data_IF_565346290184
#
_entry.id   IF_565346290184
#
_cell.length_a   1.000
_cell.length_b   1.000
_cell.length_c   1.000
_cell.angle_alpha   90.00
_cell.angle_beta   90.00
_cell.angle_gamma   90.00
#
_symmetry.space_group_name_H-M   'P 1'
#
loop_
_entity.id
_entity.type
_entity.pdbx_description
1 polymer ?
#
# COMPACT_ATOMS: atom_id res chain seq x y z
N UNK A 1 -17.10 -18.96 -18.02
CA UNK A 1 -16.12 -18.12 -16.99
C UNK A 1 -16.69 -17.21 -16.17
N UNK A 2 -16.88 -17.49 -14.33
CA UNK A 2 -17.01 -16.55 -13.43
C UNK A 2 -15.87 -14.98 -13.84
N UNK A 3 -16.79 -14.33 -13.97
CA UNK A 3 -15.35 -12.89 -13.52
C UNK A 3 -15.35 -12.76 -12.00
N UNK A 4 -14.09 -12.65 -11.36
CA UNK A 4 -14.03 -12.10 -10.43
C UNK A 4 -13.23 -11.03 -10.42
N UNK A 5 -13.13 -10.09 -8.90
CA UNK A 5 -12.21 -9.17 -8.45
C UNK A 5 -12.39 -9.49 -6.74
N UNK A 6 -10.86 -9.96 -6.02
CA UNK A 6 -10.69 -10.14 -5.20
C UNK A 6 -9.75 -9.25 -4.27
N UNK A 7 -9.94 -9.12 -3.05
CA UNK A 7 -8.97 -8.05 -2.26
C UNK A 7 -8.35 -9.12 -1.20
N UNK A 8 -7.06 -9.44 -0.92
CA UNK A 8 -6.22 -9.77 0.53
C UNK A 8 -5.65 -8.83 0.74
N UNK A 9 -5.75 -8.74 2.11
CA UNK A 9 -4.94 -8.04 2.92
C UNK A 9 -3.94 -8.49 3.83
N UNK A 10 -2.88 -8.97 4.03
CA UNK A 10 -2.15 -9.68 4.67
C UNK A 10 -1.62 -9.49 6.24
N UNK A 11 -1.20 -9.93 7.51
CA UNK A 11 -0.99 -9.66 8.04
C UNK A 11 0.58 -8.90 7.91
N UNK A 12 0.89 -7.34 7.69
CA UNK A 12 2.12 -7.34 7.86
C UNK A 12 2.23 -5.36 8.88
N UNK A 13 1.55 -6.10 9.99
CA UNK A 13 1.69 -5.63 11.37
C UNK A 13 1.84 -4.07 11.34
N UNK A 14 2.73 -2.75 10.84
CA UNK A 14 2.36 -1.93 11.00
C UNK A 14 2.23 -1.29 9.52
N UNK A 15 2.66 -2.39 8.21
CA UNK A 15 3.21 -1.94 6.74
C UNK A 15 1.60 -2.78 6.04
N UNK A 16 1.69 -2.80 4.50
CA UNK A 16 0.64 -3.26 3.58
C UNK A 16 1.55 -4.16 3.14
N UNK A 17 0.69 -5.15 2.88
CA UNK A 17 0.88 -6.49 2.35
C UNK A 17 -0.72 -7.01 1.61
N UNK A 18 -0.55 -6.18 0.41
CA UNK A 18 -2.16 -6.18 -0.20
C UNK A 18 -1.80 -7.38 -1.56
N UNK A 19 -3.04 -8.66 -1.67
CA UNK A 19 -2.93 -8.94 -3.32
C UNK A 19 -4.36 -8.70 -3.60
N UNK A 20 -4.44 -8.66 -5.21
CA UNK A 20 -5.69 -8.45 -5.87
C UNK A 20 -5.61 -9.31 -6.74
N UNK A 21 -6.82 -10.32 -6.51
CA UNK A 21 -7.09 -11.30 -7.55
C UNK A 21 -8.10 -10.94 -8.77
N UNK A 22 -7.98 -10.93 -9.76
CA UNK A 22 -9.09 -10.16 -10.61
C UNK A 22 -9.13 -11.71 -12.72
N UNK A 23 -10.06 -11.06 -12.80
CA UNK A 23 -10.63 -11.70 -14.26
C UNK A 23 -11.44 -13.11 -13.93
N UNK A 24 -10.59 -13.99 -15.06
CA UNK A 24 -11.61 -15.42 -14.97
C UNK A 24 -11.03 -16.37 -13.32
N UNK A 25 -12.08 -16.46 -12.80
CA UNK A 25 -12.44 -16.82 -11.50
C UNK A 25 -11.56 -18.39 -11.19
N UNK A 26 -11.26 -19.09 -12.70
CA UNK A 26 -10.29 -20.06 -12.37
C UNK A 26 -8.88 -20.05 -13.03
N UNK A 27 -8.50 -19.15 -13.74
CA UNK A 27 -6.90 -18.57 -13.43
C UNK A 27 -7.17 -16.80 -13.51
N UNK A 28 -6.98 -16.35 -12.31
CA UNK A 28 -7.40 -15.07 -12.33
C UNK A 28 -5.93 -14.24 -12.46
N UNK A 29 -5.83 -13.36 -12.90
CA UNK A 29 -4.61 -12.11 -12.85
C UNK A 29 -4.59 -11.54 -11.19
N UNK A 30 -2.89 -11.19 -11.43
CA UNK A 30 -2.70 -10.89 -10.28
C UNK A 30 -2.20 -9.71 -9.39
N UNK A 31 -2.21 -8.77 -8.98
CA UNK A 31 -1.34 -7.74 -8.79
C UNK A 31 -1.29 -7.51 -6.97
N UNK A 32 -0.38 -8.02 -6.96
CA UNK A 32 0.73 -7.56 -5.70
C UNK A 32 0.84 -5.79 -5.17
N UNK A 33 0.48 -5.82 -3.86
CA UNK A 33 0.81 -4.21 -3.63
C UNK A 33 1.62 -4.15 -1.97
N UNK A 34 3.35 -4.25 -1.98
CA UNK A 34 3.83 -4.33 -1.29
C UNK A 34 4.15 -6.07 -0.52
N UNK A 35 4.68 -6.22 0.38
CA UNK A 35 4.90 -7.43 0.75
C UNK A 35 5.43 -7.62 2.51
N UNK A 36 4.86 -6.39 2.82
CA UNK A 36 5.08 -6.23 4.37
C UNK A 36 6.54 -6.39 5.30
N UNK A 37 6.96 -6.74 6.22
CA UNK A 37 8.30 -7.13 7.44
C UNK A 37 8.22 -8.25 6.94
N UNK A 38 9.19 -9.22 6.82
CA UNK A 38 10.03 -10.11 6.52
C UNK A 38 9.16 -11.36 7.31
N UNK A 39 8.43 -11.10 8.41
CA UNK A 39 7.64 -12.17 8.86
C UNK A 39 6.29 -12.33 7.91
N UNK A 40 5.67 -11.16 7.71
CA UNK A 40 4.89 -11.67 6.83
C UNK A 40 5.47 -12.17 5.07
N UNK A 41 5.92 -12.35 5.05
CA UNK A 41 6.67 -13.36 3.06
C UNK A 41 6.53 -14.38 4.16
N UNK A 42 7.45 -14.94 5.42
CA UNK A 42 7.51 -16.31 6.10
C UNK A 42 6.23 -16.59 5.95
N UNK A 43 5.49 -16.59 7.37
CA UNK A 43 4.32 -16.94 7.45
C UNK A 43 2.73 -16.81 6.73
N UNK A 44 3.18 -16.18 5.76
CA UNK A 44 1.70 -15.73 5.03
C UNK A 44 1.62 -15.55 3.52
N UNK A 45 2.85 -14.45 3.04
CA UNK A 45 2.48 -14.41 1.87
C UNK A 45 3.47 -15.37 1.07
N UNK A 46 4.59 -15.83 1.39
CA UNK A 46 5.11 -17.16 0.99
C UNK A 46 4.49 -18.40 0.15
N UNK A 47 3.71 -18.67 1.71
CA UNK A 47 3.25 -19.87 1.73
C UNK A 47 1.72 -19.67 0.86
N UNK A 48 1.10 -18.67 0.79
CA UNK A 48 -0.23 -18.59 -0.06
C UNK A 48 0.42 -18.47 -1.23
N UNK A 49 1.39 -17.98 -1.69
CA UNK A 49 2.26 -17.83 -2.99
C UNK A 49 2.74 -19.56 -3.90
N UNK A 50 3.10 -20.00 -2.56
CA UNK A 50 3.60 -21.54 -2.75
C UNK A 50 2.18 -22.11 -2.97
N UNK A 51 1.11 -22.35 -2.27
CA UNK A 51 -0.17 -23.13 -2.33
C UNK A 51 -0.32 -22.88 -3.78
N UNK A 52 -0.66 -21.96 -5.02
CA UNK A 52 -0.71 -21.66 -5.60
C UNK A 52 -0.29 -22.39 -6.96
N UNK A 53 -0.85 -23.62 -7.59
CA UNK A 53 -0.33 -24.68 -8.92
C UNK A 53 0.90 -23.62 -9.94
N UNK A 54 2.10 -24.13 -10.03
CA UNK A 54 2.96 -23.92 -10.44
C UNK A 54 2.69 -23.28 -11.92
N UNK A 55 1.76 -23.35 -12.78
CA UNK A 55 1.39 -23.27 -13.75
C UNK A 55 0.33 -21.43 -13.82
N UNK A 56 0.44 -21.36 -11.85
CA UNK A 56 -0.33 -20.25 -11.82
C UNK A 56 0.11 -19.27 -11.16
N UNK A 57 1.33 -19.60 -10.48
CA UNK A 57 2.60 -18.80 -9.99
C UNK A 57 2.89 -17.65 -11.04
N UNK A 58 1.94 -16.79 -11.19
CA UNK A 58 2.30 -15.28 -12.14
C UNK A 58 2.03 -14.23 -11.79
N UNK A 59 2.64 -12.58 -11.45
CA UNK A 59 2.16 -11.57 -11.16
C UNK A 59 1.82 -11.07 -12.38
N UNK A 60 0.72 -10.44 -12.43
CA UNK A 60 0.75 -9.43 -13.72
C UNK A 60 1.89 -8.35 -13.56
N UNK A 61 1.31 -7.86 -12.44
CA UNK A 61 1.97 -6.90 -11.15
C UNK A 61 2.51 -7.07 -10.15
N UNK A 62 3.80 -6.50 -9.87
CA UNK A 62 3.98 -6.38 -8.58
C UNK A 62 4.12 -4.62 -8.23
N UNK A 63 3.73 -4.04 -7.03
CA UNK A 63 4.07 -2.40 -6.97
C UNK A 63 4.54 -2.56 -5.66
N UNK A 64 5.58 -2.44 -5.30
CA UNK A 64 6.19 -1.42 -4.25
C UNK A 64 6.24 -0.39 -4.19
N UNK A 65 5.54 0.15 -2.78
CA UNK A 65 4.73 1.73 -3.01
C UNK A 65 6.17 2.96 -2.60
N UNK A 66 6.79 2.54 -2.15
CA UNK A 66 8.01 3.43 -0.99
C UNK A 66 9.24 2.51 -0.28
N UNK A 67 9.82 2.80 0.00
CA UNK A 67 11.19 1.74 0.53
C UNK A 67 11.01 2.05 2.21
N UNK A 68 10.04 2.37 2.95
CA UNK A 68 10.10 2.23 4.30
C UNK A 68 9.66 0.69 4.49
N UNK A 69 10.46 -0.17 5.88
CA UNK A 69 11.29 -1.29 5.75
C UNK A 69 9.59 -1.99 5.56
N UNK A 70 8.32 -1.73 6.48
CA UNK A 70 7.22 -2.06 6.68
C UNK A 70 6.74 -2.57 5.52
N UNK A 71 6.93 -2.29 4.29
CA UNK A 71 6.30 -2.21 3.15
C UNK A 71 7.29 -3.05 2.03
N UNK A 72 8.31 -2.99 2.33
CA UNK A 72 9.47 -3.67 1.61
C UNK A 72 10.73 -4.79 1.99
N UNK A 73 10.27 -4.86 3.54
CA UNK A 73 11.16 -6.33 3.72
C UNK A 73 10.93 -7.83 2.85
N UNK A 74 8.99 -7.68 3.44
CA UNK A 74 8.61 -9.14 2.55
C UNK A 74 8.86 -9.52 1.06
N UNK A 75 8.53 -8.53 0.17
CA UNK A 75 8.45 -8.31 -1.22
C UNK A 75 10.53 -7.85 -1.46
N UNK A 76 11.08 -7.90 -0.42
CA UNK A 76 12.63 -8.03 -0.92
C UNK A 76 12.90 -10.00 -0.69
N UNK A 77 12.32 -10.52 0.53
CA UNK A 77 12.27 -11.86 0.76
C UNK A 77 11.77 -12.60 -0.64
N UNK A 78 10.51 -12.31 -1.16
CA UNK A 78 9.99 -12.89 -2.01
C UNK A 78 11.22 -12.93 -3.24
N UNK A 79 11.73 -11.56 -3.53
CA UNK A 79 12.18 -12.00 -4.73
C UNK A 79 13.83 -12.43 -4.62
N UNK A 80 14.08 -12.64 -3.26
CA UNK A 80 15.39 -13.53 -3.03
C UNK A 80 14.93 -15.18 -3.14
N UNK A 81 13.77 -15.17 -3.02
CA UNK A 81 13.44 -16.90 -3.22
C UNK A 81 13.83 -17.63 -3.86
N UNK A 82 14.90 -18.05 -3.83
CA UNK A 82 15.20 -19.14 -4.97
C UNK A 82 14.55 -20.45 -5.58
N UNK A 83 13.72 -20.55 -4.43
CA UNK A 83 13.24 -22.04 -4.58
C UNK A 83 11.73 -21.47 -4.97
N UNK A 84 11.26 -20.74 -4.55
CA UNK A 84 10.05 -20.30 -5.31
C UNK A 84 9.97 -19.42 -6.53
N UNK A 85 9.70 -20.52 -7.30
CA UNK A 85 9.53 -20.11 -9.03
C UNK A 85 8.29 -19.38 -8.94
N UNK A 86 8.53 -17.55 -9.39
CA UNK A 86 7.47 -16.83 -9.21
C UNK A 86 8.02 -15.92 -10.72
N UNK A 87 6.80 -15.78 -11.58
CA UNK A 87 7.05 -14.50 -12.53
C UNK A 87 6.42 -13.57 -12.36
N UNK A 88 6.76 -11.83 -12.78
CA UNK A 88 5.95 -10.96 -12.90
C UNK A 88 6.20 -10.52 -14.35
N UNK A 89 4.90 -9.48 -14.79
CA UNK A 89 4.47 -9.69 -16.35
C UNK A 89 5.44 -7.72 -16.23
N UNK A 90 5.37 -7.39 -15.35
CA UNK A 90 6.36 -5.74 -14.41
C UNK A 90 6.09 -6.05 -13.00
N UNK A 91 7.24 -4.82 -12.58
CA UNK A 91 7.04 -4.70 -11.57
C UNK A 91 7.59 -2.98 -11.07
N UNK A 92 6.52 -1.90 -10.12
CA UNK A 92 6.62 -1.12 -10.16
C UNK A 92 7.31 -0.40 -9.20
N UNK A 93 8.23 0.44 -8.76
CA UNK A 93 9.13 0.43 -7.84
C UNK A 93 9.78 1.69 -8.68
N UNK A 94 10.29 2.52 -7.72
CA UNK A 94 10.81 4.32 -7.60
C UNK A 94 12.07 4.07 -7.31
N UNK A 95 13.30 2.99 -7.80
CA UNK A 95 14.29 2.99 -6.92
C UNK A 95 14.82 4.67 -7.61
N UNK A 96 16.23 4.83 -6.70
CA UNK A 96 17.50 6.23 -7.10
C UNK A 96 17.48 6.47 -8.02
N UNK A 97 17.19 5.21 -9.15
CA UNK A 97 18.01 6.20 -10.84
C UNK A 97 16.65 7.26 -11.03
N UNK A 98 15.59 6.46 -10.76
CA UNK A 98 14.49 6.74 -11.28
C UNK A 98 14.05 8.21 -10.45
N UNK A 99 14.76 8.67 -9.06
CA UNK A 99 14.62 9.65 -8.58
C UNK A 99 15.47 10.86 -9.07
N UNK A 100 16.52 10.60 -9.74
CA UNK A 100 17.25 11.57 -10.80
C UNK A 100 16.73 11.45 -11.86
N UNK A 101 15.60 11.47 -12.31
CA UNK A 101 15.32 11.29 -13.57
C UNK A 101 15.09 10.71 -14.84
N UNK A 102 16.62 9.28 -14.04
CA UNK A 102 17.08 8.54 -15.48
C UNK A 102 16.02 6.92 -15.80
N UNK A 103 15.93 6.84 -16.76
CA UNK A 103 15.06 5.72 -17.18
C UNK A 103 16.21 4.03 -16.77
N UNK A 104 15.59 3.58 -16.42
CA UNK A 104 16.21 2.31 -16.50
C UNK A 104 15.86 1.04 -17.31
N UNK A 105 17.03 0.41 -18.26
CA UNK A 105 16.81 -0.80 -18.97
C UNK A 105 15.08 -1.42 -18.80
N UNK A 106 14.08 -1.96 -19.33
CA UNK A 106 13.02 -2.64 -18.76
C UNK A 106 13.53 -4.02 -18.66
N UNK A 107 14.31 -4.73 -19.23
CA UNK A 107 15.19 -5.94 -18.48
C UNK A 107 17.03 -5.46 -18.08
N UNK A 108 17.56 -6.00 -17.05
CA UNK A 108 18.67 -5.51 -16.93
C UNK A 108 19.55 -6.32 -16.90
N UNK A 109 21.05 -6.08 -17.94
CA UNK A 109 21.95 -6.94 -17.64
C UNK A 109 22.47 -7.35 -16.29
N UNK A 110 23.14 -8.87 -15.86
CA UNK A 110 23.51 -8.71 -14.99
C UNK A 110 24.74 -8.79 -14.11
N UNK A 111 25.02 -7.76 -14.04
CA UNK A 111 26.09 -6.97 -13.76
C UNK A 111 26.20 -5.98 -12.37
N UNK A 112 26.48 -6.06 -11.16
CA UNK A 112 26.87 -5.07 -9.57
C UNK A 112 25.61 -4.59 -9.42
N UNK A 113 25.78 -5.01 -7.97
CA UNK A 113 24.99 -5.01 -6.60
C UNK A 113 25.69 -4.20 -5.71
N UNK A 114 25.50 -3.17 -4.52
CA UNK A 114 25.18 -2.88 -3.32
C UNK A 114 24.59 -1.53 -2.25
N UNK A 115 23.68 -1.63 -1.30
CA UNK A 115 23.08 -1.68 -0.96
C UNK A 115 23.05 -0.86 0.43
N UNK A 116 22.34 -0.01 1.10
CA UNK A 116 21.82 0.79 2.68
C UNK A 116 22.15 1.95 2.06
N UNK A 117 20.77 2.60 3.19
CA UNK A 117 19.71 2.60 4.24
C UNK A 117 18.57 2.98 3.91
N UNK A 118 18.09 3.15 2.92
CA UNK A 118 18.38 3.24 1.11
C UNK A 118 18.39 1.37 1.47
N UNK A 119 18.67 0.48 2.02
CA UNK A 119 18.46 -0.82 2.15
C UNK A 119 17.75 -1.96 0.86
N UNK A 120 16.10 -1.38 1.49
CA UNK A 120 15.50 -2.35 1.01
C UNK A 120 14.94 -2.02 -0.27
N UNK A 121 14.80 -0.37 -0.71
CA UNK A 121 15.13 -0.63 -2.18
C UNK A 121 16.55 0.02 -2.57
N UNK A 122 17.73 -0.18 -2.66
CA UNK A 122 18.63 -0.47 -3.03
C UNK A 122 18.88 -2.73 -3.65
N UNK A 123 18.55 -3.20 -2.31
CA UNK A 123 18.30 -4.58 -2.23
C UNK A 123 17.40 -5.29 -3.42
N UNK A 124 16.27 -4.37 -3.06
CA UNK A 124 14.90 -4.64 -4.36
C UNK A 124 15.30 -4.58 -5.39
N UNK A 125 16.50 -3.15 -5.84
CA UNK A 125 16.76 -3.41 -7.20
C UNK A 125 17.63 -4.11 -7.53
N UNK A 126 18.50 -4.36 -6.67
CA UNK A 126 19.32 -5.61 -6.66
C UNK A 126 18.61 -7.07 -6.83
N UNK A 127 17.56 -7.20 -6.19
CA UNK A 127 16.86 -8.51 -6.45
C UNK A 127 16.02 -8.03 -7.80
N UNK A 128 15.27 -7.28 -8.37
CA UNK A 128 14.36 -6.79 -9.54
C UNK A 128 15.60 -7.54 -10.65
N UNK A 129 17.12 -7.12 -10.50
CA UNK A 129 17.92 -7.66 -11.47
C UNK A 129 18.57 -8.94 -11.21
N UNK A 130 18.02 -9.92 -10.34
CA UNK A 130 18.69 -11.32 -10.26
C UNK A 130 17.21 -12.00 -10.92
N UNK A 131 15.87 -11.60 -10.45
CA UNK A 131 14.68 -11.48 -10.82
C UNK A 131 15.01 -11.92 -12.63
N UNK A 132 15.05 -11.07 -13.37
CA UNK A 132 15.27 -10.13 -14.08
C UNK A 132 13.77 -9.88 -14.92
N UNK A 133 12.83 -9.40 -13.64
CA UNK A 133 11.46 -9.33 -13.94
C UNK A 133 11.59 -7.30 -14.65
N UNK A 134 10.79 -7.04 -15.80
CA UNK A 134 10.37 -6.31 -16.23
C UNK A 134 10.34 -5.43 -15.31
N UNK A 135 11.08 -4.16 -15.49
CA UNK A 135 11.01 -2.85 -14.49
C UNK A 135 10.29 -1.87 -14.93
N UNK A 136 9.62 -0.86 -14.29
CA UNK A 136 8.54 0.28 -14.70
C UNK A 136 8.07 -0.18 -15.90
N UNK A 137 7.88 -1.44 -17.03
CA UNK A 137 7.67 -1.28 -18.25
C UNK A 137 6.52 -0.61 -18.66
N UNK A 138 5.28 -0.61 -17.87
CA UNK A 138 4.48 0.68 -18.08
C UNK A 138 4.77 1.93 -18.14
N UNK A 139 6.09 2.58 -18.17
CA UNK A 139 6.57 3.83 -18.00
C UNK A 139 7.96 3.98 -18.54
N UNK A 140 8.09 2.63 -19.38
CA UNK A 140 9.18 2.56 -20.23
C UNK A 140 11.07 2.69 -19.65
N UNK A 141 10.49 1.87 -18.60
CA UNK A 141 11.75 2.15 -17.61
C UNK A 141 11.75 3.35 -16.71
N UNK A 142 10.70 4.63 -16.79
CA UNK A 142 11.30 6.01 -16.21
C UNK A 142 10.42 5.42 -15.06
N UNK A 143 10.36 6.55 -13.70
CA UNK A 143 9.91 6.49 -12.72
C UNK A 143 7.85 6.46 -12.81
N UNK A 144 7.78 5.32 -12.09
CA UNK A 144 6.06 5.16 -11.77
C UNK A 144 5.65 6.91 -11.12
N UNK A 145 5.25 7.41 -12.05
CA UNK A 145 4.95 8.97 -11.37
C UNK A 145 3.58 9.61 -11.87
N UNK A 146 3.01 10.91 -11.94
CA UNK A 146 2.34 11.62 -12.14
C UNK A 146 2.64 12.07 -13.52
N UNK A 147 1.77 12.41 -14.37
CA UNK A 147 1.72 13.52 -15.29
C UNK A 147 2.71 14.82 -14.94
N UNK A 148 3.51 15.08 -15.75
CA UNK A 148 4.10 16.37 -15.64
C UNK A 148 3.52 17.64 -15.15
N UNK A 149 1.86 17.69 -15.94
CA UNK A 149 0.86 18.29 -15.34
C UNK A 149 0.31 17.93 -14.23
N UNK A 150 0.85 17.55 -13.45
CA UNK A 150 0.44 17.09 -12.32
C UNK A 150 -0.82 15.87 -12.05
N UNK A 151 -1.41 15.67 -13.55
CA UNK A 151 -2.95 14.52 -13.69
C UNK A 151 -2.47 12.86 -13.05
N UNK A 152 -3.38 12.43 -13.20
CA UNK A 152 -3.29 10.95 -13.05
C UNK A 152 -2.77 10.55 -14.45
N UNK A 153 -1.95 9.50 -14.30
CA UNK A 153 -1.56 8.85 -15.32
C UNK A 153 -2.64 7.56 -15.19
N UNK A 154 -3.22 7.30 -16.63
CA UNK A 154 -4.00 6.02 -16.61
C UNK A 154 -2.78 4.84 -17.04
N UNK A 155 -3.03 3.41 -17.02
CA UNK A 155 -2.08 2.48 -17.47
C UNK A 155 -3.30 1.37 -17.40
N UNK A 156 -3.39 0.78 -18.79
CA UNK A 156 -4.21 -0.68 -18.80
C UNK A 156 -3.67 -1.72 -18.46
N UNK A 157 -3.81 -2.85 -17.83
CA UNK A 157 -3.03 -4.24 -17.61
C UNK A 157 -3.81 -5.01 -18.92
N UNK A 158 -2.84 -6.26 -19.05
CA UNK A 158 -3.45 -7.10 -20.07
C UNK A 158 -4.80 -8.01 -19.71
N UNK A 159 -4.65 -8.18 -18.49
CA UNK A 159 -5.93 -8.86 -17.81
C UNK A 159 -7.32 -7.98 -17.76
N UNK A 160 -7.42 -6.94 -18.20
CA UNK A 160 -8.51 -5.69 -18.76
C UNK A 160 -8.42 -4.50 -17.59
N UNK A 161 -8.12 -4.78 -16.66
CA UNK A 161 -8.15 -3.46 -15.65
C UNK A 161 -7.38 -2.28 -16.00
N UNK A 162 -7.27 -1.04 -15.11
CA UNK A 162 -7.12 0.01 -15.25
C UNK A 162 -6.77 0.64 -14.12
N UNK A 163 -5.26 1.12 -13.86
CA UNK A 163 -5.10 1.99 -13.03
C UNK A 163 -4.89 3.00 -13.14
N UNK A 164 -5.21 4.13 -12.34
CA UNK A 164 -5.03 6.07 -12.91
C UNK A 164 -4.27 6.34 -11.47
N UNK A 165 -3.23 6.42 -11.74
CA UNK A 165 -1.64 7.07 -10.66
C UNK A 165 -2.42 8.09 -9.89
N UNK A 166 -2.13 8.09 -8.46
CA UNK A 166 -3.06 9.74 -7.57
C UNK A 166 -1.52 10.25 -7.68
N UNK A 167 -0.59 9.57 -6.77
CA UNK A 167 0.69 9.47 -5.90
C UNK A 167 2.11 8.26 -6.45
N UNK A 168 3.25 8.83 -6.88
CA UNK A 168 4.07 10.20 -6.65
C UNK A 168 4.23 11.26 -7.47
N UNK A 169 4.08 12.41 -7.36
CA UNK A 169 4.72 13.54 -8.17
C UNK A 169 6.36 13.59 -8.37
N UNK A 170 7.09 13.83 -9.69
CA UNK A 170 8.16 14.07 -9.79
C UNK A 170 8.93 15.09 -8.82
N UNK A 171 8.73 16.16 -8.20
CA UNK A 171 9.05 16.59 -7.34
C UNK A 171 9.14 16.03 -5.74
N UNK A 172 7.58 15.37 -5.46
CA UNK A 172 8.37 14.29 -4.28
C UNK A 172 9.15 12.89 -4.03
N UNK A 173 9.26 12.58 -5.49
CA UNK A 173 10.56 11.47 -5.75
C UNK A 173 11.70 12.44 -6.02
N UNK A 174 11.84 13.89 -6.00
CA UNK A 174 13.09 14.35 -5.96
C UNK A 174 13.50 14.98 -4.22
N UNK A 175 12.51 14.74 -4.07
CA UNK A 175 12.62 15.29 -2.51
C UNK A 175 12.93 14.15 -1.63
N UNK A 176 13.31 13.00 -2.05
CA UNK A 176 13.60 11.34 -1.15
C UNK A 176 15.00 11.67 -1.29
N UNK A 177 15.87 12.62 -2.73
CA UNK A 177 17.36 12.21 -2.82
C UNK A 177 17.89 12.36 -1.90
N UNK A 178 18.26 13.57 -0.90
CA UNK A 178 18.66 13.87 0.09
C UNK A 178 18.63 12.93 1.01
N UNK A 179 17.13 13.00 2.05
CA UNK A 179 17.22 11.68 2.47
C UNK A 179 17.78 10.33 2.61
N UNK A 180 17.75 9.61 0.85
CA UNK A 180 18.39 8.87 0.60
C UNK A 180 20.08 8.64 0.72
N UNK A 181 20.41 9.96 0.01
CA UNK A 181 21.91 9.65 0.06
C UNK A 181 22.72 9.82 1.56
N UNK A 182 21.81 10.63 2.52
CA UNK A 182 22.44 10.68 3.82
C UNK A 182 22.24 9.58 4.47
N UNK A 183 21.49 8.28 4.10
CA UNK A 183 20.89 7.19 4.63
C UNK A 183 21.73 6.28 4.27
N UNK A 184 22.15 6.15 3.34
CA UNK A 184 23.62 5.43 2.79
C UNK A 184 24.96 5.65 3.31
N UNK A 185 25.30 7.28 3.60
CA UNK A 185 26.39 7.31 4.31
C UNK A 185 25.96 7.49 5.20
N UNK A 186 25.14 7.47 6.67
CA UNK A 186 25.52 6.93 7.80
C UNK A 186 25.67 5.17 7.66
N UNK A 187 25.29 4.56 6.63
CA UNK A 187 25.12 3.17 6.72
C UNK A 187 26.98 2.83 6.39
N UNK A 188 27.96 3.91 6.69
CA UNK A 188 28.79 3.26 6.10
C UNK A 188 29.57 3.27 4.16
N UNK A 189 28.38 3.91 3.18
CA UNK A 189 28.06 3.48 2.13
C UNK A 189 28.14 4.73 1.30
N UNK A 190 28.96 4.48 0.53
CA UNK A 190 29.12 5.46 -0.90
C UNK A 190 27.92 4.26 -1.93
N UNK A 191 26.82 4.92 -2.64
CA UNK A 191 26.51 4.26 -3.60
C UNK A 191 26.93 4.17 -4.25
N UNK A 192 26.74 2.44 -4.50
CA UNK A 192 27.91 1.88 -5.60
C UNK A 192 28.57 0.81 -4.84
N UNK A 193 29.22 0.86 -3.24
CA UNK A 193 30.17 -0.49 -2.56
C UNK A 193 29.23 -0.66 -1.38
N UNK A 194 29.34 -2.29 -1.30
CA UNK A 194 28.84 -2.88 -0.26
C UNK A 194 29.56 -3.74 0.99
N UNK A 195 29.37 -3.20 2.47
CA UNK A 195 29.59 -4.12 3.65
C UNK A 195 28.16 -3.83 4.52
N UNK A 196 28.06 -5.04 5.39
CA UNK A 196 26.39 -5.08 5.69
C UNK A 196 26.88 -5.58 7.84
N UNK A 197 26.79 -4.23 8.36
CA UNK A 197 26.34 -3.70 9.63
C UNK A 197 24.96 -3.71 9.88
N UNK A 198 24.23 -4.66 11.01
CA UNK A 198 23.14 -4.67 11.63
C UNK A 198 22.98 -4.09 12.63
N UNK A 199 21.95 -3.16 12.87
CA UNK A 199 21.98 -2.70 14.18
C UNK A 199 20.37 -2.10 14.21
N UNK A 200 19.27 -2.57 14.79
CA UNK A 200 17.83 -2.44 15.25
C UNK A 200 17.54 -1.46 16.09
N UNK A 201 16.88 -0.26 16.50
CA UNK A 201 16.52 0.58 17.11
C UNK A 201 15.29 0.28 17.34
N UNK A 202 14.86 -0.20 18.89
CA UNK A 202 14.10 0.00 19.50
C UNK A 202 12.74 0.40 19.55
N UNK A 203 11.60 0.57 19.20
CA UNK A 203 10.77 1.91 19.06
C UNK A 203 10.31 1.61 20.49
N UNK A 204 9.89 3.16 20.90
CA UNK A 204 9.39 3.51 22.50
C UNK A 204 8.08 2.59 22.29
N UNK A 205 7.59 1.89 23.34
CA UNK A 205 6.12 1.85 23.56
C UNK A 205 5.15 2.71 23.88
N UNK A 206 4.77 3.93 23.15
CA UNK A 206 3.87 4.63 23.38
C UNK A 206 2.75 4.10 24.81
N UNK A 207 2.54 4.82 25.74
CA UNK A 207 1.86 4.14 26.67
C UNK A 207 0.28 4.34 26.11
N UNK A 208 -0.45 3.37 26.15
CA UNK A 208 -1.83 3.65 25.60
C UNK A 208 -3.06 4.13 26.31
N UNK A 209 -2.91 5.71 25.91
CA UNK A 209 -3.92 6.56 26.42
C UNK A 209 -5.54 5.89 25.87
N UNK A 210 -6.35 5.85 27.28
CA UNK A 210 -7.39 5.47 27.42
C UNK A 210 -8.15 6.19 26.02
N UNK A 211 -8.86 5.04 24.80
CA UNK A 211 -9.66 5.35 24.15
C UNK A 211 -10.94 6.71 24.11
N UNK A 212 -11.29 7.16 24.87
CA UNK A 212 -12.39 7.62 25.52
C UNK A 212 -12.49 8.84 25.16
N UNK A 213 -13.33 9.19 23.86
CA UNK A 213 -13.89 10.15 23.24
C UNK A 213 -15.15 9.39 22.47
N UNK A 214 -16.24 9.97 23.12
CA UNK A 214 -17.70 9.31 22.51
C UNK A 214 -18.04 10.31 21.32
N UNK A 215 -17.35 11.39 20.96
CA UNK A 215 -17.61 12.48 20.72
C UNK A 215 -16.40 12.57 18.94
N UNK A 216 -16.68 11.95 18.00
CA UNK A 216 -16.41 11.72 16.71
C UNK A 216 -15.85 13.11 16.07
N UNK A 217 -17.01 13.74 16.51
CA UNK A 217 -16.98 14.77 15.59
C UNK A 217 -16.02 16.29 16.21
N UNK A 218 -15.74 16.00 17.55
CA UNK A 218 -14.62 16.77 17.84
C UNK A 218 -13.15 16.60 17.42
N UNK A 219 -13.10 15.03 17.48
CA UNK A 219 -12.18 14.07 17.10
C UNK A 219 -11.45 14.46 15.80
N UNK A 220 -12.81 14.33 14.39
CA UNK A 220 -12.36 15.07 13.49
C UNK A 220 -12.40 15.81 13.25
N UNK A 221 -12.50 16.98 13.85
CA UNK A 221 -12.53 18.61 13.67
C UNK A 221 -11.18 18.87 14.21
N UNK A 222 -10.29 17.91 15.30
CA UNK A 222 -8.84 18.24 15.82
C UNK A 222 -8.32 18.66 14.52
N UNK A 223 -7.35 19.39 14.65
CA UNK A 223 -6.14 20.19 13.81
C UNK A 223 -5.32 19.20 13.83
N UNK A 224 -4.36 18.02 13.18
CA UNK A 224 -3.50 17.72 12.65
C UNK A 224 -2.45 18.29 12.06
N UNK A 225 -0.90 17.76 11.69
CA UNK A 225 0.21 18.27 10.95
C UNK A 225 -0.26 17.32 9.78
N UNK A 226 -0.39 17.77 8.45
CA UNK A 226 -0.07 16.96 7.39
C UNK A 226 1.26 16.22 7.24
N UNK A 227 1.19 14.93 6.65
CA UNK A 227 2.35 14.04 6.87
C UNK A 227 3.34 14.65 5.38
N UNK A 228 4.44 14.87 6.20
CA UNK A 228 5.86 15.30 4.96
C UNK A 228 7.14 14.98 5.15
N UNK A 229 6.84 13.49 5.23
CA UNK A 229 8.08 11.98 5.43
C UNK A 229 8.36 12.21 3.98
N UNK A 230 9.46 12.36 3.45
CA UNK A 230 9.94 12.22 1.82
C UNK A 230 9.77 10.87 1.21
N UNK A 231 9.83 9.59 2.09
CA UNK A 231 9.34 8.25 2.08
C UNK A 231 8.04 8.28 1.18
N UNK A 232 6.92 8.74 2.46
CA UNK A 232 5.54 9.11 2.28
C UNK A 232 5.23 10.00 0.94
N UNK A 233 5.91 10.56 0.60
CA UNK A 233 5.74 11.43 -0.78
C UNK A 233 5.90 10.71 -1.67
N UNK A 234 6.92 9.94 -1.96
CA UNK A 234 6.90 9.25 -3.02
C UNK A 234 6.54 7.99 -3.26
N UNK A 235 5.66 7.63 -2.13
CA UNK A 235 4.14 6.44 -2.08
C UNK A 235 3.04 6.21 -3.46
N UNK A 236 3.83 5.19 -3.95
CA UNK A 236 3.03 4.50 -5.62
C UNK A 236 1.14 4.61 -4.72
N UNK A 237 0.42 5.66 -5.50
CA UNK A 237 -0.77 5.24 -5.01
C UNK A 237 -1.95 5.12 -5.92
N UNK A 238 -3.44 4.71 -5.94
CA UNK A 238 -3.60 5.01 -7.23
C UNK A 238 -5.12 3.85 -7.44
N UNK A 239 -6.17 4.51 -8.16
CA UNK A 239 -7.50 4.01 -8.01
C UNK A 239 -7.33 2.83 -8.77
N UNK A 240 -7.76 1.28 -8.56
CA UNK A 240 -7.73 0.55 -9.67
C UNK A 240 -9.26 0.23 -9.87
N UNK A 241 -9.36 -0.12 -11.25
CA UNK A 241 -10.30 -0.25 -11.70
C UNK A 241 -10.77 -1.91 -12.46
N UNK A 242 -11.70 -2.38 -12.17
CA UNK A 242 -12.36 -3.74 -12.81
C UNK A 242 -13.42 -4.35 -12.73
N UNK A 243 -14.29 -4.85 -13.63
CA UNK A 243 -15.62 -5.12 -13.70
C UNK A 243 -16.68 -4.08 -13.25
N UNK A 244 -16.24 -2.86 -13.25
CA UNK A 244 -17.40 -1.52 -12.92
C UNK A 244 -17.12 -1.38 -11.47
N UNK A 245 -16.26 -2.17 -10.80
CA UNK A 245 -15.78 -1.65 -9.33
C UNK A 245 -14.50 -0.96 -9.71
N UNK A 246 -14.60 0.28 -8.41
CA UNK A 246 -13.23 0.91 -8.16
C UNK A 246 -12.63 0.91 -6.85
N UNK A 247 -11.25 0.54 -6.73
CA UNK A 247 -10.25 0.76 -5.19
C UNK A 247 -9.93 1.63 -5.35
N UNK A 248 -9.44 2.32 -3.98
CA UNK A 248 -9.04 3.72 -3.70
C UNK A 248 -7.68 2.68 -2.78
N UNK A 249 -6.45 2.41 -3.69
CA UNK A 249 -5.43 1.89 -2.26
C UNK A 249 -4.19 3.42 -2.59
N UNK A 250 -4.70 3.85 -1.53
CA UNK A 250 -3.91 5.35 -1.26
C UNK A 250 -2.09 4.73 -0.67
N UNK A 251 -1.76 3.83 -0.03
CA UNK A 251 -0.69 3.32 0.40
C UNK A 251 -0.23 4.50 1.95
N UNK A 252 0.85 4.84 1.55
CA UNK A 252 1.35 6.22 2.44
C UNK A 252 1.26 7.67 1.97
N UNK A 253 0.72 7.83 0.82
CA UNK A 253 1.06 9.08 -0.01
C UNK A 253 0.37 10.32 0.80
N UNK A 254 1.18 11.40 0.59
CA UNK A 254 0.45 12.41 1.32
C UNK A 254 -1.05 13.35 1.13
N UNK A 255 -1.84 13.78 1.82
CA UNK A 255 -3.30 14.11 1.64
C UNK A 255 -3.27 14.80 0.66
N UNK A 256 -2.67 16.09 0.71
CA UNK A 256 -2.87 17.17 -0.42
C UNK A 256 -2.31 16.36 -2.51
N UNK A 257 -1.71 15.21 -2.08
CA UNK A 257 -1.12 14.74 -3.43
C UNK A 257 -2.33 13.51 -3.93
N UNK A 258 -2.89 12.87 -2.65
CA UNK A 258 -4.10 12.59 -2.98
C UNK A 258 -5.51 12.84 -3.32
N UNK A 259 -5.38 14.41 -2.55
CA UNK A 259 -6.94 15.08 -2.93
C UNK A 259 -6.79 15.42 -3.70
N UNK A 260 -5.36 16.08 -4.56
CA UNK A 260 -5.47 16.81 -5.88
C UNK A 260 -5.24 16.00 -7.30
N UNK A 261 -5.19 14.90 -7.03
CA UNK A 261 -4.89 13.67 -8.22
C UNK A 261 -6.55 12.95 -8.31
N UNK A 262 -7.42 13.04 -6.89
CA UNK A 262 -8.48 12.30 -7.07
C UNK A 262 -9.55 13.87 -7.34
N UNK A 263 -9.28 15.10 -7.26
CA UNK A 263 -10.15 16.06 -7.92
C UNK A 263 -9.83 16.12 -9.09
N UNK A 264 -8.20 15.95 -9.85
CA UNK A 264 -8.20 15.66 -10.97
C UNK A 264 -8.61 14.68 -11.71
N UNK A 265 -8.86 13.70 -11.27
CA UNK A 265 -9.92 12.26 -12.02
C UNK A 265 -11.33 12.56 -12.03
N UNK A 266 -12.34 12.93 -11.08
CA UNK A 266 -13.62 13.34 -11.54
C UNK A 266 -14.20 14.39 -11.80
N UNK A 267 -13.15 16.01 -11.88
CA UNK A 267 -13.24 17.19 -12.43
C UNK A 267 -13.68 17.66 -11.19
N UNK A 268 -13.05 17.52 -9.55
CA UNK A 268 -13.09 18.06 -8.34
C UNK A 268 -14.68 17.48 -7.74
N UNK A 269 -15.57 16.18 -8.29
CA UNK A 269 -16.77 15.72 -7.60
C UNK A 269 -15.73 14.71 -6.28
N UNK A 270 -16.58 14.20 -5.66
CA UNK A 270 -16.14 13.02 -4.73
C UNK A 270 -16.11 11.75 -5.61
N UNK A 271 -15.38 11.11 -5.10
CA UNK A 271 -14.82 10.11 -6.53
C UNK A 271 -15.29 8.59 -5.61
N UNK A 272 -16.27 8.28 -6.51
CA UNK A 272 -16.94 6.86 -5.62
C UNK A 272 -16.23 5.52 -5.94
N UNK A 273 -15.80 4.82 -4.85
CA UNK A 273 -14.92 3.43 -4.96
C UNK A 273 -15.68 2.86 -4.07
N UNK A 274 -15.62 1.65 -4.32
CA UNK A 274 -16.33 0.30 -3.69
C UNK A 274 -15.56 0.21 -2.23
N UNK A 275 -14.20 0.59 -2.13
CA UNK A 275 -13.36 0.06 -0.95
C UNK A 275 -12.34 1.63 -1.03
N UNK A 276 -11.78 1.92 0.06
CA UNK A 276 -10.90 2.44 0.06
C UNK A 276 -9.84 2.08 1.43
N UNK A 277 -8.54 1.36 0.87
CA UNK A 277 -7.58 1.20 2.05
C UNK A 277 -7.33 2.86 2.27
N UNK A 278 -6.79 3.20 3.40
CA UNK A 278 -6.99 4.29 4.09
C UNK A 278 -4.98 4.72 4.42
N UNK A 279 -4.67 5.98 3.74
CA UNK A 279 -3.26 6.40 3.88
C UNK A 279 -2.90 6.07 5.10
N UNK A 280 -1.54 5.89 4.85
CA UNK A 280 -0.86 5.23 6.11
C UNK A 280 -0.79 4.32 7.33
N UNK A 281 -1.63 3.77 7.17
CA UNK A 281 -2.50 2.79 7.83
C UNK A 281 -3.46 3.69 8.72
N UNK A 282 -4.24 4.58 8.56
CA UNK A 282 -5.07 5.22 9.19
C UNK A 282 -4.37 6.29 10.14
N UNK A 283 -3.43 6.79 9.43
CA UNK A 283 -2.48 7.79 10.48
C UNK A 283 -3.50 9.50 10.24
N UNK A 284 -3.16 9.93 11.43
CA UNK A 284 -4.21 11.41 11.13
C UNK A 284 -3.44 12.49 10.57
N UNK A 285 -2.15 12.23 10.22
CA UNK A 285 -1.45 13.48 9.31
C UNK A 285 -1.95 12.96 7.76
N UNK A 286 -1.85 11.83 7.67
CA UNK A 286 -2.61 11.58 6.05
C UNK A 286 -4.05 11.09 5.51
N UNK A 287 -5.12 10.98 6.78
CA UNK A 287 -6.48 11.00 6.62
C UNK A 287 -7.23 12.14 7.24
N UNK A 288 -7.10 13.45 6.16
CA UNK A 288 -7.49 14.62 6.45
C UNK A 288 -9.35 14.53 6.33
N UNK A 289 -10.06 15.41 6.62
CA UNK A 289 -11.18 15.68 6.12
C UNK A 289 -12.32 15.83 4.62
N UNK A 290 -11.20 16.42 4.11
CA UNK A 290 -11.06 17.17 2.85
C UNK A 290 -10.66 15.73 1.88
N UNK A 291 -10.06 15.27 2.35
CA UNK A 291 -9.50 13.74 1.54
C UNK A 291 -10.81 12.65 1.92
N UNK A 292 -11.31 12.67 3.18
CA UNK A 292 -12.87 11.79 3.30
C UNK A 292 -13.39 12.34 2.57
N UNK A 293 -13.98 13.50 2.56
CA UNK A 293 -15.39 14.17 1.54
C UNK A 293 -14.82 14.45 -0.27
N UNK A 294 -13.71 13.83 -0.31
CA UNK A 294 -13.32 13.98 -1.64
C UNK A 294 -13.76 12.27 -2.51
N UNK A 295 -13.60 11.49 -1.31
CA UNK A 295 -14.33 10.20 -2.05
C UNK A 295 -15.14 9.48 -1.16
N UNK A 296 -16.45 8.79 -1.87
CA UNK A 296 -17.60 8.27 -1.80
C UNK A 296 -17.32 6.91 -1.56
N UNK A 297 -17.02 6.45 -0.33
CA UNK A 297 -16.99 4.82 0.19
C UNK A 297 -17.98 4.34 0.96
N UNK A 298 -18.39 2.88 0.74
CA UNK A 298 -19.20 2.46 1.85
C UNK A 298 -18.11 1.49 2.67
N UNK A 299 -17.39 1.07 1.91
CA UNK A 299 -16.23 0.03 2.73
C UNK A 299 -14.74 0.99 2.96
N UNK A 300 -14.16 1.03 3.93
CA UNK A 300 -13.01 1.53 4.21
C UNK A 300 -12.20 0.11 4.51
N UNK A 301 -10.89 -0.10 4.37
CA UNK A 301 -9.77 -1.19 5.01
C UNK A 301 -8.74 -0.34 5.63
N UNK A 302 -8.06 -0.54 7.10
CA UNK A 302 -7.60 -0.15 7.94
C UNK A 302 -6.13 -1.67 7.88
N UNK A 303 -5.18 -1.16 6.85
CA UNK A 303 -3.92 -2.20 7.08
C UNK A 303 -3.07 -2.14 8.16
N UNK A 304 -2.99 -2.60 9.45
CA UNK A 304 -2.11 -2.06 10.91
C UNK A 304 -3.02 -2.94 11.85
N UNK A 305 -1.50 -3.80 12.66
CA UNK A 305 -1.69 -4.05 14.37
C UNK A 305 -1.94 -3.18 15.05
N UNK A 306 -1.29 -2.09 14.62
CA UNK A 306 -0.76 -0.49 15.06
C UNK A 306 0.13 -0.85 16.21
N UNK A 307 0.90 -2.18 16.39
CA UNK A 307 2.09 -2.17 17.47
C UNK A 307 3.07 -1.47 17.57
N UNK A 308 3.61 -0.56 16.61
CA UNK A 308 4.55 0.47 16.38
C UNK A 308 4.46 1.26 16.79
N UNK A 309 3.18 1.97 16.05
CA UNK A 309 2.78 3.66 15.92
C UNK A 309 1.44 3.89 16.64
N UNK A 310 0.79 3.06 17.31
CA UNK A 310 -0.80 2.78 17.66
C UNK A 310 -1.63 3.13 16.29
N UNK A 311 -1.55 3.18 15.56
CA UNK A 311 -2.46 3.52 14.07
C UNK A 311 -3.48 2.02 14.49
N UNK A 312 -4.62 2.77 13.71
CA UNK A 312 -4.93 4.12 13.11
C UNK A 312 -5.49 4.49 14.46
N UNK A 313 -4.95 6.20 14.09
CA UNK A 313 -5.75 7.15 14.65
C UNK A 313 -7.16 7.34 14.87
N UNK A 314 -7.41 7.58 16.40
CA UNK A 314 -8.63 8.24 16.65
C UNK A 314 -9.20 9.23 15.56
N UNK A 315 -8.59 10.07 15.47
CA UNK A 315 -8.82 11.69 14.40
C UNK A 315 -9.30 10.95 12.76
N UNK A 316 -8.17 10.51 12.45
CA UNK A 316 -8.66 9.76 11.44
C UNK A 316 -9.66 8.64 11.43
N UNK A 317 -9.86 8.00 12.22
CA UNK A 317 -10.97 6.97 12.04
C UNK A 317 -12.41 8.19 12.36
N UNK A 318 -12.21 8.73 12.81
CA UNK A 318 -14.00 9.82 13.13
C UNK A 318 -13.43 10.35 11.86
N UNK A 319 -12.89 10.97 10.87
CA UNK A 319 -12.75 11.51 9.50
C UNK A 319 -13.47 10.35 8.91
N UNK A 320 -13.42 9.25 8.95
CA UNK A 320 -13.50 8.42 8.14
C UNK A 320 -15.02 8.25 8.11
N UNK A 321 -15.29 8.09 9.39
CA UNK A 321 -16.53 7.46 10.28
C UNK A 321 -17.39 8.56 9.17
N UNK A 322 -17.29 9.76 9.86
CA UNK A 322 -18.10 10.73 9.51
C UNK A 322 -17.93 11.79 8.20
N UNK A 323 -17.04 10.72 7.03
CA UNK A 323 -16.83 11.15 5.78
C UNK A 323 -17.89 9.92 4.68
N UNK A 324 -18.96 10.71 4.05
CA UNK A 324 -19.39 9.73 3.23
C UNK A 324 -20.30 8.83 3.83
N UNK A 325 -21.18 7.76 3.16
CA UNK A 325 -21.62 6.34 3.88
C UNK A 325 -20.74 5.42 4.11
N UNK A 326 -19.88 5.49 4.86
CA UNK A 326 -18.86 4.31 5.56
C UNK A 326 -19.40 3.79 6.38
N UNK A 327 -20.43 2.72 5.97
CA UNK A 327 -20.92 2.01 6.55
C UNK A 327 -19.82 0.55 7.22
N UNK A 328 -19.12 0.43 7.01
CA UNK A 328 -18.14 -0.93 7.11
C UNK A 328 -16.61 -0.24 6.90
N UNK A 329 -16.17 -0.37 8.61
CA UNK A 329 -14.50 -0.14 8.78
C UNK A 329 -13.93 -1.43 8.67
N UNK A 330 -13.49 -2.27 8.16
CA UNK A 330 -12.69 -3.40 7.83
C UNK A 330 -11.53 -3.47 8.53
N UNK A 331 -10.89 -4.07 9.19
CA UNK A 331 -9.45 -4.50 9.82
C UNK A 331 -8.68 -5.44 9.51
N UNK A 332 -7.74 -5.55 9.40
CA UNK A 332 -7.17 -6.87 9.55
C UNK A 332 -6.31 -7.83 10.56
N UNK A 333 -6.42 -6.80 11.25
CA UNK A 333 -5.85 -7.22 12.72
C UNK A 333 -7.06 -6.94 14.07
N UNK A 334 -7.16 -8.11 14.76
CA UNK A 334 -8.12 -7.93 16.06
C UNK A 334 -7.18 -7.74 17.25
N UNK A 335 -7.00 -6.50 18.02
CA UNK A 335 -6.34 -6.65 19.28
C UNK A 335 -6.87 -5.45 20.25
N UNK A 336 -6.17 -5.03 21.28
CA UNK A 336 -7.10 -3.70 22.27
C UNK A 336 -6.72 -2.47 21.49
N UNK A 337 -6.16 -2.11 20.33
CA UNK A 337 -6.01 -1.34 19.35
C UNK A 337 -7.40 -0.97 18.35
N UNK A 338 -7.17 -2.34 17.57
CA UNK A 338 -7.92 -1.91 16.42
C UNK A 338 -9.38 -2.26 16.96
N UNK A 339 -8.92 -3.34 18.10
CA UNK A 339 -10.64 -3.89 18.51
C UNK A 339 -11.40 -2.67 19.71
N UNK A 340 -10.64 -2.01 20.08
CA UNK A 340 -11.42 -0.42 20.43
C UNK A 340 -12.36 0.09 19.58
N UNK A 341 -12.72 -0.31 18.28
CA UNK A 341 -13.53 -0.02 17.29
C UNK A 341 -14.77 -0.74 16.95
N UNK A 342 -14.53 -1.69 17.72
CA UNK A 342 -16.08 -2.89 18.05
C UNK A 342 -16.80 -2.53 19.46
N UNK A 343 -17.12 -1.14 18.83
CA UNK A 343 -18.05 -0.39 20.54
C UNK A 343 -19.60 -0.39 19.65
N UNK A 344 -20.58 -0.80 20.19
CA UNK A 344 -21.78 -1.21 20.27
C UNK A 344 -22.39 0.43 20.52
N UNK A 345 -22.01 1.29 21.39
CA UNK A 345 -22.39 2.37 21.55
C UNK A 345 -22.23 3.11 20.22
N UNK A 346 -20.72 3.44 19.69
CA UNK A 346 -20.62 4.41 18.51
C UNK A 346 -21.26 3.76 17.54
N UNK A 347 -21.24 2.23 17.10
CA UNK A 347 -21.09 1.90 15.96
C UNK A 347 -23.02 2.21 16.06
N UNK A 348 -23.62 2.13 17.04
CA UNK A 348 -25.27 2.67 16.82
C UNK A 348 -25.62 4.09 17.21
N UNK A 349 -24.36 5.20 17.61
CA UNK A 349 -24.77 6.20 17.18
C UNK A 349 -24.15 6.87 15.75
N UNK A 350 -23.74 6.21 14.79
CA UNK A 350 -22.79 7.02 14.06
C UNK A 350 -23.18 6.08 12.75
N UNK A 351 -23.61 5.11 12.68
CA UNK A 351 -24.44 4.03 12.17
C UNK A 351 -22.98 3.08 11.20
N UNK A 352 -22.00 2.75 12.01
CA UNK A 352 -20.73 2.41 11.01
C UNK A 352 -20.62 0.52 11.70
N UNK A 353 -20.33 -0.08 11.30
CA UNK A 353 -19.38 -1.56 11.37
C UNK A 353 -18.19 -1.51 11.58
N UNK A 354 -17.39 -2.35 12.69
CA UNK A 354 -15.94 -2.51 12.72
C UNK A 354 -16.14 -3.86 12.36
N UNK A 355 -15.11 -4.50 11.45
CA UNK A 355 -15.13 -5.67 11.34
C UNK A 355 -13.65 -6.14 11.10
N UNK A 356 -13.65 -7.38 11.29
CA UNK A 356 -11.77 -8.38 11.80
C UNK A 356 -12.16 -9.61 11.25
N UNK A 357 -10.95 -10.19 11.15
CA UNK A 357 -10.71 -11.28 10.07
C UNK A 357 -11.51 -12.40 10.67
N UNK A 358 -11.95 -13.28 10.08
CA UNK A 358 -12.94 -14.72 10.05
C UNK A 358 -12.31 -15.96 10.73
N UNK A 359 -10.78 -16.14 9.75
CA UNK A 359 -10.21 -17.54 9.67
C UNK A 359 -9.06 -17.29 11.07
N UNK A 360 -8.31 -18.61 11.07
CA UNK A 360 -7.03 -18.53 11.44
C UNK A 360 -6.08 -18.20 11.26
N UNK A 361 -5.84 -17.98 9.95
CA UNK A 361 -4.77 -17.27 9.20
C UNK A 361 -4.47 -15.52 9.36
N UNK A 362 -5.09 -15.40 10.45
CA UNK A 362 -5.90 -13.93 10.48
C UNK A 362 -5.27 -12.78 9.93
N UNK A 363 -6.05 -12.93 8.33
CA UNK A 363 -5.93 -11.67 7.59
C UNK A 363 -7.33 -11.68 6.79
N UNK A 364 -7.49 -10.36 6.25
CA UNK A 364 -8.96 -9.98 5.88
C UNK A 364 -9.09 -10.15 4.31
N UNK A 365 -10.02 -10.83 3.93
CA UNK A 365 -10.00 -11.42 2.42
C UNK A 365 -11.52 -11.11 1.95
N UNK A 366 -11.75 -10.74 0.82
CA UNK A 366 -13.08 -10.20 0.12
C UNK A 366 -12.82 -10.13 -1.77
N UNK A 367 -14.47 -10.64 -1.83
CA UNK A 367 -14.70 -10.47 -2.92
C UNK A 367 -15.96 -9.47 -3.55
N UNK A 368 -15.86 -8.72 -4.92
CA UNK A 368 -16.63 -7.76 -4.88
C UNK A 368 -17.81 -8.24 -5.69
N UNK A 369 -18.88 -8.44 -5.57
CA UNK A 369 -19.63 -9.04 -6.74
C UNK A 369 -21.38 -8.22 -6.41
N UNK A 370 -22.05 -8.45 -7.76
CA UNK A 370 -22.79 -7.85 -8.27
C UNK A 370 -23.65 -7.40 -7.10
N UNK A 371 -24.04 -8.16 -5.96
CA UNK A 371 -24.48 -7.90 -4.51
C UNK A 371 -23.62 -7.96 -3.61
N UNK A 372 -22.39 -6.81 -4.38
CA UNK A 372 -21.78 -5.87 -2.87
C UNK A 372 -20.22 -7.05 -2.83
N UNK A 373 -19.40 -6.27 -1.87
CA UNK A 373 -18.55 -6.62 -1.29
C UNK A 373 -18.53 -7.85 0.08
N UNK A 374 -18.55 -9.16 -0.57
CA UNK A 374 -18.82 -10.47 0.07
C UNK A 374 -17.04 -10.67 0.68
N UNK A 375 -17.30 -11.27 2.17
CA UNK A 375 -16.27 -11.62 2.74
C UNK A 375 -15.67 -13.02 2.39
N UNK A 376 -14.44 -13.26 2.09
CA UNK A 376 -14.07 -14.79 1.91
C UNK A 376 -14.11 -15.57 3.37
N UNK A 377 -14.18 -16.80 3.35
CA UNK A 377 -14.18 -17.53 5.02
C UNK A 377 -12.70 -18.16 5.05
#
# INVERSE_FOLDING_TARGET
>A
MSDCLRLHAFPANEGDCLLIEYGDSDKPHRVLIDGGRLATYHDHLGPFLADLKDGERKLELMVVSHIDRDHIEGALALLQDAELTLAADDIWFNAFPHLEGKSVPVVLPDNQIPVLSAKHGELLTAAIRQRKWPWNKAFDGAAVALGDDGKPVRRKLAGGAVIHLLSPSREKLTALIKPWRKECARAEIVPGLLAVAGAGAAGQVAVLAARDSADLEALANRKTPDDTAPANGSSIAFLFEYGGWRLLLAADAHPGLLLDGLRAYDGGKAVSVALFKLSHHGSKSNMTRDLGAAVAFEHALVSTSGSQFSHPDQEALARVILAGDAKNVHFNYRNDITGSWDNDPLMKKYGYLATYPMAANGYFSAEFTKDGLQRLK
#
